data_IF_078886036842
#
_entry.id   IF_078886036842
#
_cell.length_a   1.000
_cell.length_b   1.000
_cell.length_c   1.000
_cell.angle_alpha   90.00
_cell.angle_beta   90.00
_cell.angle_gamma   90.00
#
_symmetry.space_group_name_H-M   'P 1'
#
loop_
_entity.id
_entity.type
_entity.pdbx_description
1 polymer ?
#
# COMPACT_ATOMS: atom_id res chain seq x y z
N UNK A 1 -27.39 -46.75 2.21
CA UNK A 1 -27.27 -45.73 1.32
C UNK A 1 -26.69 -44.76 2.34
N UNK A 2 -27.04 -44.48 3.39
CA UNK A 2 -26.38 -43.82 4.73
C UNK A 2 -24.91 -43.51 4.63
N UNK A 3 -24.03 -44.81 4.62
CA UNK A 3 -22.95 -44.66 4.69
C UNK A 3 -22.29 -43.95 3.84
N UNK A 4 -22.52 -43.76 2.33
CA UNK A 4 -22.08 -42.98 1.36
C UNK A 4 -22.68 -41.31 1.40
N UNK A 5 -23.69 -40.84 2.35
CA UNK A 5 -23.66 -39.86 2.19
C UNK A 5 -23.15 -39.37 3.53
N UNK A 6 -22.80 -40.10 4.12
CA UNK A 6 -22.06 -39.74 5.57
C UNK A 6 -20.29 -39.69 4.98
N UNK A 7 -19.87 -40.37 4.28
CA UNK A 7 -18.82 -39.74 3.30
C UNK A 7 -18.09 -38.93 2.85
N UNK A 8 -19.47 -38.29 1.85
CA UNK A 8 -19.72 -37.58 1.19
C UNK A 8 -19.84 -36.26 1.65
N UNK A 9 -20.51 -35.91 2.98
CA UNK A 9 -20.42 -35.05 4.16
C UNK A 9 -19.13 -34.38 4.78
N UNK A 10 -18.51 -36.13 4.90
CA UNK A 10 -16.96 -35.77 5.25
C UNK A 10 -16.15 -35.10 4.62
N UNK A 11 -16.36 -35.57 2.64
CA UNK A 11 -15.44 -34.99 1.84
C UNK A 11 -15.73 -33.69 2.09
N UNK A 12 -16.61 -33.20 1.81
CA UNK A 12 -17.76 -31.75 1.40
C UNK A 12 -17.02 -31.02 2.75
N UNK A 13 -16.60 -31.22 3.91
CA UNK A 13 -16.54 -30.50 5.12
C UNK A 13 -15.02 -30.20 4.71
N UNK A 14 -13.98 -31.29 4.06
CA UNK A 14 -12.55 -31.36 4.34
C UNK A 14 -12.68 -30.70 2.87
N UNK A 15 -13.16 -30.26 2.06
CA UNK A 15 -12.94 -29.74 0.87
C UNK A 15 -13.32 -28.10 1.11
N UNK A 16 -14.12 -28.31 2.28
CA UNK A 16 -14.54 -26.42 2.73
C UNK A 16 -13.24 -26.27 3.44
N UNK A 17 -13.11 -27.09 4.08
CA UNK A 17 -11.50 -26.56 5.25
C UNK A 17 -10.50 -25.95 4.49
N UNK A 18 -10.04 -27.50 3.06
CA UNK A 18 -8.89 -26.70 2.77
C UNK A 18 -8.98 -26.01 2.14
N UNK A 19 -9.85 -25.10 1.49
CA UNK A 19 -10.81 -23.98 0.54
C UNK A 19 -10.15 -22.72 1.16
N UNK A 20 -10.53 -23.14 2.54
CA UNK A 20 -9.97 -21.99 3.92
C UNK A 20 -8.64 -21.91 3.61
N UNK A 21 -8.30 -22.70 4.07
CA UNK A 21 -6.78 -22.88 4.44
C UNK A 21 -5.69 -22.16 3.61
N UNK A 22 -6.30 -22.42 2.08
CA UNK A 22 -5.85 -21.94 1.08
C UNK A 22 -5.93 -20.79 0.86
N UNK A 23 -7.23 -20.03 0.96
CA UNK A 23 -7.59 -18.75 1.13
C UNK A 23 -6.54 -18.08 2.28
N UNK A 24 -6.37 -18.72 3.44
CA UNK A 24 -5.58 -18.04 4.56
C UNK A 24 -4.35 -18.06 3.64
N UNK A 25 -3.81 -18.86 3.58
CA UNK A 25 -2.28 -18.83 3.23
C UNK A 25 -1.80 -18.03 2.06
N UNK A 26 -2.94 -17.43 0.92
CA UNK A 26 -2.74 -16.43 0.15
C UNK A 26 -2.88 -14.81 0.71
N UNK A 27 -3.83 -14.43 1.72
CA UNK A 27 -3.96 -13.66 2.47
C UNK A 27 -2.67 -13.30 3.34
N UNK A 28 -1.65 -14.57 3.96
CA UNK A 28 -0.91 -14.18 4.22
C UNK A 28 0.15 -14.16 3.64
N UNK A 29 0.56 -14.19 2.18
CA UNK A 29 1.82 -14.39 1.71
C UNK A 29 1.86 -12.83 0.46
N UNK A 30 0.16 -12.54 0.33
CA UNK A 30 -0.42 -11.07 0.30
C UNK A 30 0.37 -9.75 1.19
N UNK A 31 0.24 -10.26 2.59
CA UNK A 31 0.29 -9.34 3.65
C UNK A 31 1.65 -9.47 3.64
N UNK A 32 2.64 -10.57 3.42
CA UNK A 32 3.81 -10.70 3.74
C UNK A 32 4.76 -9.97 3.02
N UNK A 33 3.99 -9.85 1.37
CA UNK A 33 4.55 -9.05 0.23
C UNK A 33 4.42 -7.53 0.74
N UNK A 34 3.21 -6.97 1.09
CA UNK A 34 2.91 -6.03 1.64
C UNK A 34 3.93 -5.13 2.29
N UNK A 35 3.91 -5.99 3.46
CA UNK A 35 4.60 -5.37 4.59
C UNK A 35 6.71 -5.09 3.95
N UNK A 36 6.68 -6.56 3.11
CA UNK A 36 8.17 -6.24 2.68
C UNK A 36 8.68 -4.87 1.56
N UNK A 37 7.48 -4.38 0.91
CA UNK A 37 7.41 -3.29 -0.23
C UNK A 37 7.43 -2.59 1.09
N UNK A 38 6.64 -1.87 1.99
CA UNK A 38 6.73 -0.66 2.71
C UNK A 38 7.67 -0.74 3.93
N UNK A 39 8.05 -1.85 3.95
CA UNK A 39 9.41 -2.25 5.62
C UNK A 39 10.50 -1.15 5.05
N UNK A 40 10.93 -1.03 4.14
CA UNK A 40 12.37 -0.04 4.21
C UNK A 40 12.19 1.53 4.37
N UNK A 41 10.56 1.97 3.65
CA UNK A 41 10.69 3.03 4.01
C UNK A 41 9.75 3.54 5.09
N UNK A 42 9.16 2.50 5.98
CA UNK A 42 8.62 2.41 7.13
C UNK A 42 10.07 2.97 8.33
N UNK A 43 10.93 1.93 8.06
CA UNK A 43 12.20 1.64 9.00
C UNK A 43 12.96 4.00 9.21
N UNK A 44 13.05 3.91 7.86
CA UNK A 44 13.92 5.07 7.38
C UNK A 44 13.13 6.30 7.46
N UNK A 45 11.74 6.43 7.82
CA UNK A 45 10.20 6.84 8.97
C UNK A 45 11.24 7.54 9.95
N UNK A 46 10.84 6.13 10.83
CA UNK A 46 11.30 5.86 12.18
C UNK A 46 12.38 6.62 12.88
N UNK A 47 13.48 6.02 11.81
CA UNK A 47 15.09 6.31 12.09
C UNK A 47 15.35 7.53 11.61
N UNK A 48 14.99 8.47 10.90
CA UNK A 48 15.61 9.58 10.29
C UNK A 48 16.00 10.10 11.54
N UNK A 49 17.04 11.26 11.95
CA UNK A 49 17.36 12.47 12.69
C UNK A 49 16.76 13.88 12.64
N UNK A 50 16.72 13.91 11.37
CA UNK A 50 15.74 14.64 10.81
C UNK A 50 14.15 14.61 10.19
N UNK A 51 12.92 15.16 9.87
CA UNK A 51 12.19 14.73 9.59
C UNK A 51 11.81 14.85 7.60
N UNK A 52 11.78 13.72 6.96
CA UNK A 52 12.06 13.72 5.64
C UNK A 52 11.38 13.80 5.02
N UNK A 53 10.39 15.11 4.21
CA UNK A 53 9.41 15.55 4.21
C UNK A 53 8.85 14.54 2.85
N UNK A 54 10.24 14.51 2.17
CA UNK A 54 10.08 13.51 0.79
C UNK A 54 9.66 11.85 0.80
N UNK A 55 10.41 11.74 2.18
CA UNK A 55 9.89 10.29 2.41
C UNK A 55 8.32 9.66 2.62
N UNK A 56 7.68 10.79 3.32
CA UNK A 56 6.65 10.73 3.88
C UNK A 56 5.62 10.94 2.80
N UNK A 57 5.53 12.13 1.59
CA UNK A 57 4.95 11.74 0.38
C UNK A 57 5.26 11.04 -0.43
N UNK A 58 6.35 10.08 -0.61
CA UNK A 58 6.17 9.29 -1.28
C UNK A 58 5.85 8.09 -0.61
N UNK A 59 5.87 7.57 1.07
CA UNK A 59 5.00 6.78 1.50
C UNK A 59 3.53 6.96 1.33
N UNK A 60 3.47 7.54 1.22
CA UNK A 60 1.53 7.87 0.94
C UNK A 60 0.97 7.78 -0.30
N UNK A 61 2.19 8.17 -1.15
CA UNK A 61 1.63 7.80 -3.04
C UNK A 61 1.63 6.12 -2.48
N UNK A 62 3.17 5.65 -2.28
CA UNK A 62 3.39 3.93 -2.51
C UNK A 62 1.43 3.34 -1.88
N UNK A 63 1.07 4.18 -0.88
CA UNK A 63 -0.34 3.61 0.17
C UNK A 63 -1.09 3.50 -0.77
N UNK A 64 -0.97 4.63 -1.77
CA UNK A 64 -2.44 4.99 -2.31
C UNK A 64 -2.46 4.46 -4.10
N UNK A 65 -1.83 3.24 -3.96
CA UNK A 65 -1.81 2.45 -5.62
C UNK A 65 -0.52 3.27 -6.58
N UNK A 66 0.63 4.09 -5.88
CA UNK A 66 1.17 5.24 -6.98
C UNK A 66 0.61 5.97 -7.42
N UNK A 67 -0.52 6.56 -6.87
CA UNK A 67 -1.20 7.53 -7.73
C UNK A 67 -2.25 8.49 -6.36
N UNK A 68 -2.32 9.54 -6.51
CA UNK A 68 -3.04 10.38 -6.15
C UNK A 68 -3.31 11.70 -5.91
N UNK A 69 -4.36 12.09 -5.85
CA UNK A 69 -4.42 13.77 -5.90
C UNK A 69 -3.83 14.83 -4.95
N UNK A 70 -3.07 15.86 -5.48
CA UNK A 70 -2.27 16.55 -4.56
C UNK A 70 -2.87 17.64 -3.71
N UNK A 71 -4.02 17.15 -4.10
CA UNK A 71 -4.81 18.44 -2.28
C UNK A 71 -5.06 17.27 -1.67
N UNK A 72 -5.13 16.07 -1.70
CA UNK A 72 -5.66 15.09 -1.00
C UNK A 72 -4.66 14.46 0.36
N UNK A 73 -3.39 14.33 -0.58
CA UNK A 73 -1.79 14.08 -0.07
C UNK A 73 -1.80 15.66 0.69
N UNK A 74 -2.24 16.73 0.76
CA UNK A 74 -1.67 17.94 1.61
C UNK A 74 -2.58 17.44 2.87
N UNK A 75 -3.51 16.87 2.97
CA UNK A 75 -4.66 16.81 4.08
C UNK A 75 -4.19 15.95 5.06
N UNK A 76 -3.37 14.71 4.42
CA UNK A 76 -3.43 13.44 5.19
C UNK A 76 -1.46 13.76 5.83
N UNK A 77 -0.73 14.68 5.30
CA UNK A 77 0.34 14.90 5.60
C UNK A 77 0.99 16.30 6.75
N UNK A 78 0.69 15.40 7.85
CA UNK A 78 1.27 16.27 8.93
C UNK A 78 2.90 17.76 8.34
N UNK A 79 2.54 18.40 7.47
CA UNK A 79 3.52 19.13 6.92
C UNK A 79 2.55 20.51 6.70
N UNK A 80 3.12 21.51 6.65
CA UNK A 80 2.22 22.80 6.15
C UNK A 80 2.16 23.19 4.30
N UNK A 81 1.15 22.96 3.88
CA UNK A 81 0.54 22.50 2.92
C UNK A 81 1.51 23.58 1.69
N UNK A 82 2.44 24.56 2.15
CA UNK A 82 3.42 25.39 1.07
C UNK A 82 4.30 24.39 1.00
N UNK A 83 4.81 23.54 2.16
CA UNK A 83 6.13 22.87 1.94
C UNK A 83 5.76 21.67 1.48
N UNK A 84 4.19 20.63 1.43
CA UNK A 84 4.34 19.66 0.55
C UNK A 84 4.20 20.42 -0.44
N UNK A 85 3.35 21.39 -1.16
CA UNK A 85 3.59 21.25 -2.85
C UNK A 85 4.95 21.80 -3.01
N UNK A 86 5.61 22.20 -2.71
CA UNK A 86 6.96 22.16 -2.73
C UNK A 86 8.08 21.20 -3.10
N UNK A 87 7.53 20.62 -2.12
CA UNK A 87 8.27 19.46 -1.54
C UNK A 87 7.94 17.89 -3.16
N UNK A 88 6.56 18.21 -2.93
CA UNK A 88 6.27 17.58 -4.60
C UNK A 88 6.87 18.12 -5.67
N UNK A 89 7.01 19.57 -6.28
CA UNK A 89 7.58 20.22 -7.32
C UNK A 89 8.92 19.79 -7.24
N UNK A 90 9.79 19.57 -6.24
CA UNK A 90 11.09 19.67 -6.41
C UNK A 90 10.81 17.69 -6.61
N UNK A 91 10.36 16.48 -6.43
CA UNK A 91 10.11 15.32 -6.69
C UNK A 91 10.04 14.98 -8.00
N UNK A 92 8.91 16.17 -8.11
CA UNK A 92 8.68 15.71 -9.94
C UNK A 92 9.39 16.39 -11.03
N UNK A 93 10.59 17.54 -10.36
CA UNK A 93 11.75 17.81 -11.01
C UNK A 93 12.85 17.11 -11.41
N UNK A 94 12.82 16.29 -9.79
CA UNK A 94 13.99 15.11 -9.65
C UNK A 94 13.64 13.95 -10.95
N UNK A 95 12.44 14.15 -11.36
CA UNK A 95 11.70 13.04 -12.24
C UNK A 95 11.73 11.56 -10.84
N UNK A 96 11.13 11.50 -9.84
CA UNK A 96 10.76 10.28 -8.93
C UNK A 96 8.98 10.49 -9.23
N UNK A 97 8.75 11.83 -9.37
CA UNK A 97 7.06 11.20 -9.61
C UNK A 97 6.77 12.39 -10.98
N UNK A 98 5.26 11.98 -11.54
CA UNK A 98 4.90 12.83 -12.59
C UNK A 98 3.55 13.76 -11.74
N UNK A 99 4.03 14.87 -12.01
CA UNK A 99 3.21 15.83 -11.43
C UNK A 99 2.31 16.28 -12.94
N UNK A 100 1.01 16.07 -12.77
CA UNK A 100 -0.20 17.15 -13.48
C UNK A 100 -0.63 18.36 -13.33
N UNK A 101 -0.20 19.19 -14.07
CA UNK A 101 -0.42 20.41 -13.34
C UNK A 101 -1.60 21.11 -13.61
N UNK A 102 -2.83 20.32 -14.75
CA UNK A 102 -3.84 20.65 -14.59
C UNK A 102 -4.89 19.09 -14.34
N UNK A 103 -4.61 18.60 -13.73
CA UNK A 103 -5.49 17.89 -12.68
C UNK A 103 -4.90 17.77 -11.44
N UNK A 104 -3.86 18.37 -11.20
CA UNK A 104 -3.42 18.24 -9.47
C UNK A 104 -3.09 16.38 -9.56
N UNK A 105 -3.27 15.81 -10.51
CA UNK A 105 -2.73 14.09 -10.39
C UNK A 105 -1.25 14.01 -10.04
N UNK A 106 -0.80 13.59 -9.10
CA UNK A 106 0.90 12.43 -8.82
C UNK A 106 0.64 11.45 -8.91
N UNK A 107 1.42 11.12 -9.72
CA UNK A 107 1.60 9.53 -10.33
C UNK A 107 2.97 9.11 -9.98
N UNK A 108 3.72 8.14 -9.50
CA UNK A 108 4.70 7.24 -9.03
C UNK A 108 5.25 6.97 -10.46
N UNK A 109 6.45 7.31 -10.79
CA UNK A 109 7.26 6.90 -11.60
C UNK A 109 7.84 5.35 -11.93
#
# INVERSE_FOLDING_TARGET
>A
MEQKQLEDERRKKEIESSFSEEKLERLDDELEKIQKQYFFTSFILENAPEEIHEADILAKLMQKEGKANLDDIKKELDIPPIMATRTIKQLAVKEIINLDEDTNEITLK
#
